data_IF_475829445176
#
_entry.id   IF_475829445176
#
_cell.length_a   1.000
_cell.length_b   1.000
_cell.length_c   1.000
_cell.angle_alpha   90.00
_cell.angle_beta   90.00
_cell.angle_gamma   90.00
#
_symmetry.space_group_name_H-M   'P 1'
#
loop_
_entity.id
_entity.type
_entity.pdbx_description
1 polymer ?
#
# COMPACT_ATOMS: atom_id res chain seq x y z
N UNK A 1 -2.89 -37.85 -10.17
CA UNK A 1 -1.42 -36.80 -9.58
C UNK A 1 -1.10 -35.83 -9.87
N UNK A 2 -2.03 -34.97 -10.75
CA UNK A 2 -2.15 -33.57 -11.68
C UNK A 2 -1.82 -32.10 -11.23
N UNK A 3 -2.72 -32.91 -9.96
CA UNK A 3 -3.82 -31.18 -9.33
C UNK A 3 -2.85 -30.38 -8.47
N UNK A 4 -1.86 -31.59 -7.52
CA UNK A 4 -1.23 -30.75 -6.64
C UNK A 4 0.42 -29.97 -7.27
N UNK A 5 0.11 -30.43 -8.22
CA UNK A 5 1.45 -29.75 -9.21
C UNK A 5 1.01 -28.53 -9.57
N UNK A 6 -0.23 -28.96 -10.65
CA UNK A 6 -0.52 -27.50 -11.11
C UNK A 6 -1.07 -26.58 -10.15
N UNK A 7 -1.49 -26.51 -8.96
CA UNK A 7 -1.46 -25.86 -8.19
C UNK A 7 -0.20 -25.12 -7.63
N UNK A 8 1.00 -25.97 -7.10
CA UNK A 8 2.32 -25.48 -7.04
C UNK A 8 2.63 -24.67 -7.85
N UNK A 9 2.81 -24.90 -9.08
CA UNK A 9 3.30 -24.45 -10.03
C UNK A 9 2.49 -22.96 -10.53
N UNK A 10 1.26 -22.77 -10.04
CA UNK A 10 0.28 -21.40 -9.75
C UNK A 10 0.69 -20.47 -9.10
N UNK A 11 1.23 -21.02 -7.47
CA UNK A 11 1.58 -20.70 -6.14
C UNK A 11 2.77 -20.26 -6.73
N UNK A 12 4.17 -21.02 -7.20
CA UNK A 12 5.31 -20.57 -7.20
C UNK A 12 5.42 -19.55 -8.61
N UNK A 13 4.58 -19.56 -9.71
CA UNK A 13 5.10 -18.12 -10.42
C UNK A 13 4.30 -17.17 -10.25
N UNK A 14 2.81 -16.53 -8.92
CA UNK A 14 2.95 -15.60 -8.42
C UNK A 14 3.68 -15.26 -7.26
N UNK A 15 3.84 -15.94 -6.42
CA UNK A 15 4.71 -15.67 -5.68
C UNK A 15 6.34 -15.17 -6.53
N UNK A 16 6.70 -15.69 -6.98
CA UNK A 16 8.03 -15.43 -7.99
C UNK A 16 8.10 -13.91 -8.82
N UNK A 17 6.83 -13.54 -8.85
CA UNK A 17 6.47 -12.17 -9.41
C UNK A 17 6.69 -11.26 -8.40
N UNK A 18 5.79 -11.62 -7.50
CA UNK A 18 5.51 -10.69 -6.08
C UNK A 18 7.37 -10.62 -5.43
N UNK A 19 7.80 -11.76 -5.38
CA UNK A 19 9.20 -11.50 -4.92
C UNK A 19 10.69 -10.27 -5.62
N UNK A 20 10.43 -10.84 -7.14
CA UNK A 20 11.13 -9.61 -7.83
C UNK A 20 11.03 -8.59 -7.84
N UNK A 21 9.63 -8.47 -7.87
CA UNK A 21 9.24 -6.39 -8.12
C UNK A 21 9.22 -6.59 -6.35
N UNK A 22 9.48 -7.26 -5.44
CA UNK A 22 9.64 -6.67 -3.56
C UNK A 22 11.35 -6.32 -3.79
N UNK A 23 11.94 -6.86 -4.44
CA UNK A 23 13.58 -7.13 -4.45
C UNK A 23 13.81 -5.78 -5.61
N UNK A 24 13.15 -5.43 -6.37
CA UNK A 24 13.50 -4.05 -7.08
C UNK A 24 13.48 -3.12 -6.61
N UNK A 25 11.91 -3.34 -6.06
CA UNK A 25 11.05 -2.03 -5.15
C UNK A 25 12.40 -1.83 -3.51
N UNK A 26 12.66 -2.65 -3.22
CA UNK A 26 13.62 -2.45 -2.06
C UNK A 26 15.02 -2.41 -2.84
N UNK A 27 15.53 -2.46 -4.21
CA UNK A 27 16.74 -2.01 -4.67
C UNK A 27 16.49 -0.16 -4.98
N UNK A 28 15.83 0.16 -5.49
CA UNK A 28 15.21 1.43 -5.63
C UNK A 28 15.23 2.15 -4.48
N UNK A 29 14.41 1.81 -3.39
CA UNK A 29 14.22 2.44 -2.35
C UNK A 29 15.63 2.54 -1.23
N UNK A 30 16.75 1.58 -1.56
CA UNK A 30 18.15 1.88 -1.15
C UNK A 30 18.69 2.38 -2.08
N UNK A 31 18.32 2.60 -3.43
CA UNK A 31 19.49 3.37 -4.30
C UNK A 31 19.09 5.05 -4.01
N UNK A 32 17.41 5.19 -3.75
CA UNK A 32 17.11 6.53 -3.46
C UNK A 32 17.91 7.57 -2.20
N UNK A 33 17.53 6.50 -0.79
CA UNK A 33 18.21 6.63 0.35
C UNK A 33 19.87 7.10 0.01
N UNK A 34 20.65 6.13 -0.56
CA UNK A 34 21.72 6.63 -0.88
C UNK A 34 22.44 7.39 -1.45
N UNK A 35 21.60 7.89 -2.93
CA UNK A 35 21.48 9.09 -2.81
C UNK A 35 21.60 10.45 -2.24
N UNK A 36 20.46 10.62 -1.32
CA UNK A 36 19.94 11.50 -1.01
C UNK A 36 21.26 11.78 0.53
N UNK A 37 21.09 10.38 1.25
CA UNK A 37 22.35 10.31 1.92
C UNK A 37 23.58 10.96 1.45
N UNK A 38 24.16 11.36 0.26
CA UNK A 38 25.54 11.94 -0.28
C UNK A 38 25.38 12.91 -0.64
N UNK A 39 24.19 13.44 -1.53
CA UNK A 39 24.22 14.87 -1.33
C UNK A 39 23.92 15.81 -0.40
N UNK A 40 22.62 15.23 0.42
CA UNK A 40 22.76 16.30 1.38
C UNK A 40 23.38 16.10 3.09
N UNK A 41 23.03 16.93 4.00
CA UNK A 41 23.90 17.32 5.08
C UNK A 41 23.32 16.09 6.28
N UNK A 42 24.08 15.53 7.19
CA UNK A 42 23.62 14.59 8.21
C UNK A 42 22.22 15.15 8.80
N UNK A 43 22.08 16.77 9.19
CA UNK A 43 21.08 17.52 9.48
C UNK A 43 19.68 17.06 8.98
N UNK A 44 19.35 17.07 7.88
CA UNK A 44 18.89 17.27 6.34
C UNK A 44 18.02 15.84 6.20
N UNK A 45 19.15 15.02 6.38
CA UNK A 45 18.83 13.39 6.15
C UNK A 45 18.20 12.64 7.55
N UNK A 46 18.22 13.49 8.23
CA UNK A 46 17.57 13.43 9.81
C UNK A 46 16.09 14.29 9.46
N UNK A 47 16.11 15.32 9.13
CA UNK A 47 14.58 15.84 8.97
C UNK A 47 13.53 14.93 7.98
N UNK A 48 14.34 14.52 6.82
CA UNK A 48 13.52 13.23 5.74
C UNK A 48 13.09 12.06 6.15
N UNK A 49 14.16 11.78 7.12
CA UNK A 49 13.88 10.56 7.57
C UNK A 49 12.74 10.22 8.71
N UNK A 50 12.16 11.77 9.55
CA UNK A 50 11.57 12.23 10.27
C UNK A 50 10.35 12.45 9.50
N UNK A 51 10.02 12.93 8.21
CA UNK A 51 8.74 13.27 7.42
C UNK A 51 8.44 11.62 6.84
N UNK A 52 9.97 10.81 6.89
CA UNK A 52 9.48 9.48 6.21
C UNK A 52 8.74 8.87 7.12
N UNK A 53 8.76 9.06 8.69
CA UNK A 53 8.32 8.22 9.78
C UNK A 53 6.78 8.57 9.81
N UNK A 54 6.18 10.21 9.73
CA UNK A 54 5.26 10.60 9.88
C UNK A 54 4.32 10.53 8.51
N UNK A 55 4.86 10.51 7.24
CA UNK A 55 4.17 9.51 6.39
C UNK A 55 3.85 8.08 6.03
N UNK A 56 4.54 7.86 6.52
CA UNK A 56 4.08 5.86 7.20
C UNK A 56 3.49 5.99 8.28
N UNK A 57 3.03 6.32 9.16
CA UNK A 57 2.15 6.44 10.37
C UNK A 57 0.95 7.09 9.34
N UNK A 58 1.27 8.20 8.82
CA UNK A 58 -0.39 8.83 8.28
C UNK A 58 -0.65 7.87 6.95
N UNK A 59 -0.06 7.07 6.51
CA UNK A 59 -0.46 6.04 5.55
C UNK A 59 -1.15 4.63 6.37
N UNK A 60 -1.10 4.36 7.65
CA UNK A 60 -1.13 3.03 8.15
C UNK A 60 -2.70 3.44 8.63
N UNK A 61 -2.68 5.15 9.03
CA UNK A 61 -4.21 5.85 9.32
C UNK A 61 -5.41 5.37 8.24
N UNK A 62 -4.73 6.14 7.32
CA UNK A 62 -5.15 6.58 6.29
C UNK A 62 -5.75 5.27 5.47
N UNK A 63 -5.24 4.10 5.75
CA UNK A 63 -5.23 2.39 5.04
C UNK A 63 -6.63 2.10 6.24
N UNK A 64 -6.63 2.56 7.38
CA UNK A 64 -7.33 1.95 8.43
C UNK A 64 -6.89 0.48 8.71
N UNK A 65 -6.12 0.12 8.47
CA UNK A 65 -5.39 -0.95 8.17
C UNK A 65 -6.03 -2.37 7.37
N UNK A 66 -6.38 -1.83 6.47
CA UNK A 66 -7.13 -2.70 5.38
C UNK A 66 -5.84 -3.12 4.93
N UNK A 67 -4.68 -2.77 4.42
CA UNK A 67 -4.10 -3.50 4.26
C UNK A 67 -3.53 -5.35 4.39
N UNK A 68 -3.94 -5.20 5.74
CA UNK A 68 -4.07 -7.06 5.95
C UNK A 68 -5.08 -7.17 6.36
N UNK A 69 -6.40 -6.66 6.55
CA UNK A 69 -7.49 -7.31 7.28
C UNK A 69 -8.58 -7.31 5.68
N UNK A 70 -8.27 -6.69 4.84
CA UNK A 70 -8.91 -6.98 3.34
C UNK A 70 -8.57 -8.47 2.50
N UNK A 71 -7.40 -8.60 2.42
CA UNK A 71 -6.82 -9.77 1.63
C UNK A 71 -7.80 -11.61 2.73
N UNK A 72 -7.84 -11.27 4.53
CA UNK A 72 -8.52 -12.12 5.00
C UNK A 72 -9.82 -12.02 4.87
N UNK A 73 -10.56 -11.31 4.88
CA UNK A 73 -12.38 -10.92 4.95
C UNK A 73 -12.26 -11.31 3.45
N UNK A 74 -11.97 -11.57 2.31
CA UNK A 74 -11.90 -11.60 1.05
C UNK A 74 -11.95 -13.31 1.12
N UNK A 75 -10.45 -13.86 1.47
CA UNK A 75 -10.59 -15.09 1.48
C UNK A 75 -11.92 -16.12 2.31
N UNK A 76 -11.98 -15.41 3.22
CA UNK A 76 -13.46 -15.87 4.28
C UNK A 76 -14.37 -16.15 3.39
N UNK A 77 -15.06 -14.32 2.58
CA UNK A 77 -16.16 -14.46 2.20
C UNK A 77 -16.51 -15.43 0.74
N UNK A 78 -15.08 -15.54 -0.13
CA UNK A 78 -15.23 -16.05 -1.31
C UNK A 78 -15.93 -17.71 -0.91
N UNK A 79 -15.38 -18.05 0.42
CA UNK A 79 -16.06 -19.19 0.22
C UNK A 79 -17.59 -19.46 0.25
N UNK A 80 -18.13 -18.38 0.75
CA UNK A 80 -19.77 -18.16 1.24
C UNK A 80 -20.31 -17.46 0.41
N UNK A 81 -19.75 -16.00 0.30
CA UNK A 81 -20.75 -15.30 -0.56
C UNK A 81 -19.83 -14.41 -1.65
N UNK A 82 -19.82 -15.03 -2.79
CA UNK A 82 -18.53 -14.95 -4.21
C UNK A 82 -19.39 -13.15 -4.23
N UNK A 83 -20.89 -13.15 -4.68
CA UNK A 83 -21.57 -12.00 -5.57
C UNK A 83 -21.03 -10.89 -4.22
N UNK A 84 -20.93 -11.05 -3.36
CA UNK A 84 -21.05 -9.28 -1.89
C UNK A 84 -19.21 -9.26 -1.97
N UNK A 85 -18.08 -9.94 -2.51
CA UNK A 85 -17.15 -9.82 -2.53
C UNK A 85 -16.47 -8.32 -3.13
N UNK A 86 -17.00 -7.83 -4.42
CA UNK A 86 -17.00 -7.05 -5.56
C UNK A 86 -17.38 -5.72 -4.54
N UNK A 87 -18.81 -5.75 -3.90
CA UNK A 87 -18.93 -4.74 -3.20
C UNK A 87 -18.13 -4.31 -2.11
N UNK A 88 -17.95 -5.07 -1.13
CA UNK A 88 -16.97 -5.28 -0.31
C UNK A 88 -15.12 -4.59 -0.78
N UNK A 89 -15.04 -4.96 -1.66
CA UNK A 89 -13.71 -4.28 -2.01
C UNK A 89 -13.72 -2.95 -2.97
N UNK A 90 -15.31 -2.69 -3.43
CA UNK A 90 -15.46 -1.15 -4.07
C UNK A 90 -15.37 -0.15 -2.69
N UNK A 91 -16.69 -0.86 -1.75
CA UNK A 91 -16.74 -0.03 -0.90
C UNK A 91 -15.08 0.22 0.04
N UNK A 92 -14.45 -0.76 0.19
CA UNK A 92 -12.85 -0.31 1.03
C UNK A 92 -12.09 0.23 0.06
N UNK A 93 -12.05 0.36 -1.16
CA UNK A 93 -11.66 1.43 -1.89
C UNK A 93 -12.02 2.43 -1.77
N UNK A 94 -13.12 3.08 -1.97
CA UNK A 94 -13.86 4.35 -1.74
C UNK A 94 -13.32 5.06 -0.49
N UNK A 95 -13.81 4.21 0.67
CA UNK A 95 -13.25 4.55 1.85
C UNK A 95 -11.83 4.59 2.28
N UNK A 96 -11.18 3.89 1.76
CA UNK A 96 -9.60 4.44 1.90
C UNK A 96 -9.02 5.40 1.07
N UNK A 97 -9.95 5.34 -0.16
CA UNK A 97 -9.79 6.86 -0.73
C UNK A 97 -10.14 8.26 0.26
N UNK A 98 -11.28 8.41 0.64
CA UNK A 98 -11.69 9.47 1.11
C UNK A 98 -10.54 9.68 2.59
N UNK A 99 -10.49 8.58 3.55
CA UNK A 99 -9.38 8.58 4.56
C UNK A 99 -8.77 9.01 4.25
N UNK A 100 -7.41 8.57 3.57
CA UNK A 100 -6.34 8.98 2.84
C UNK A 100 -5.77 10.51 2.60
N UNK A 101 -7.10 11.30 1.67
CA UNK A 101 -7.02 12.46 1.44
C UNK A 101 -7.39 13.45 2.66
N UNK A 102 -8.22 12.76 3.01
CA UNK A 102 -8.41 13.59 5.12
C UNK A 102 -7.67 13.74 5.72
N UNK A 103 -6.50 12.17 5.74
CA UNK A 103 -5.44 12.26 6.54
C UNK A 103 -4.35 12.99 6.06
N UNK A 104 -4.39 13.47 4.85
CA UNK A 104 -3.13 13.99 3.90
C UNK A 104 -3.60 15.42 4.40
N UNK A 105 -4.84 15.92 4.26
CA UNK A 105 -4.96 17.33 4.59
C UNK A 105 -4.96 17.86 6.15
N UNK A 106 -5.20 16.96 7.22
CA UNK A 106 -5.31 16.54 8.55
C UNK A 106 -3.52 16.72 8.74
N UNK A 107 -3.09 16.13 8.18
CA UNK A 107 -1.24 16.23 8.17
C UNK A 107 -0.67 17.82 7.75
N UNK A 108 -1.17 18.10 6.62
CA UNK A 108 -1.19 19.23 6.24
C UNK A 108 -1.05 20.44 6.96
N UNK A 109 -2.39 20.23 7.47
CA UNK A 109 -2.50 21.70 8.86
C UNK A 109 -1.86 21.53 9.74
N UNK A 110 -1.85 20.65 10.26
CA UNK A 110 -0.82 20.45 11.41
C UNK A 110 0.60 19.93 11.41
N UNK A 111 1.27 20.04 10.20
CA UNK A 111 2.68 20.03 10.29
C UNK A 111 3.33 21.13 10.65
N UNK A 112 2.61 22.51 10.86
CA UNK A 112 3.15 23.15 12.30
C UNK A 112 3.17 22.81 13.45
N UNK A 113 2.44 22.07 13.72
CA UNK A 113 2.11 21.90 15.52
C UNK A 113 3.37 20.87 15.43
N UNK A 114 3.16 19.85 14.60
CA UNK A 114 4.16 18.62 14.14
C UNK A 114 5.47 19.05 14.37
N UNK A 115 5.93 20.09 13.46
CA UNK A 115 7.33 20.37 13.99
C UNK A 115 7.55 21.38 15.04
N UNK A 116 7.11 21.32 15.81
CA UNK A 116 7.07 22.21 17.49
C UNK A 116 7.15 21.13 18.45
N UNK A 117 6.70 19.95 18.35
CA UNK A 117 6.87 18.85 19.13
C UNK A 117 8.04 18.40 18.76
N UNK A 118 8.61 18.07 17.67
CA UNK A 118 10.08 17.50 17.04
C UNK A 118 11.07 18.77 17.00
N UNK A 119 11.09 19.75 17.42
CA UNK A 119 11.84 21.34 17.66
C UNK A 119 12.81 21.19 16.68
N UNK A 120 11.92 20.98 15.51
CA UNK A 120 12.95 21.28 14.35
C UNK A 120 11.97 21.93 12.75
N UNK A 121 12.11 22.92 12.81
CA UNK A 121 11.49 24.58 12.39
C UNK A 121 11.31 24.02 10.15
N UNK A 122 12.41 22.89 10.08
CA UNK A 122 13.20 22.38 8.39
C UNK A 122 11.74 21.29 7.96
N UNK A 123 10.91 20.75 9.46
CA UNK A 123 10.44 19.60 9.09
C UNK A 123 8.95 20.01 8.28
N UNK A 124 8.36 21.15 8.26
CA UNK A 124 7.30 22.27 8.06
C UNK A 124 7.24 21.69 6.52
N UNK A 125 8.46 22.35 5.82
CA UNK A 125 8.49 22.71 4.69
C UNK A 125 8.60 20.55 3.97
N UNK A 126 9.36 20.21 4.74
CA UNK A 126 9.28 18.32 3.92
C UNK A 126 8.41 18.00 4.27
N UNK A 127 7.35 17.81 5.39
CA UNK A 127 6.20 17.53 5.75
C UNK A 127 5.20 18.30 4.81
N UNK A 128 5.15 19.19 4.23
CA UNK A 128 4.51 19.49 3.07
C UNK A 128 4.48 19.38 2.00
N UNK A 129 5.64 18.93 1.61
CA UNK A 129 5.97 18.05 0.36
C UNK A 129 5.21 16.65 0.45
N UNK A 130 6.07 16.18 1.43
CA UNK A 130 5.79 14.56 1.56
C UNK A 130 4.57 14.28 1.91
N UNK A 131 3.11 15.42 2.01
CA UNK A 131 2.58 14.49 2.43
C UNK A 131 1.33 14.46 0.93
N UNK A 132 1.56 14.89 0.09
CA UNK A 132 1.14 15.39 -1.07
C UNK A 132 1.42 13.82 -1.62
N UNK A 133 2.66 13.05 -1.57
CA UNK A 133 2.40 11.60 -2.03
C UNK A 133 1.89 10.75 -1.14
N UNK A 134 0.91 11.16 -0.33
CA UNK A 134 0.56 10.16 0.84
C UNK A 134 -1.31 9.93 0.11
N UNK A 135 -1.63 10.50 -0.28
CA UNK A 135 -2.82 10.16 -1.34
C UNK A 135 -2.59 9.25 -2.62
N UNK A 136 -1.72 9.85 -3.37
CA UNK A 136 -0.85 9.02 -4.09
C UNK A 136 -0.63 7.58 -3.81
N UNK A 137 0.28 8.06 -2.49
CA UNK A 137 0.90 6.19 -2.47
C UNK A 137 -0.41 5.70 -2.21
N UNK A 138 -1.87 5.46 -1.03
CA UNK A 138 -2.80 5.09 -0.47
C UNK A 138 -3.93 4.54 -2.00
N UNK A 139 -3.51 5.65 -3.07
CA UNK A 139 -4.39 5.28 -4.36
C UNK A 139 -3.54 4.06 -4.86
N UNK A 140 -2.56 3.76 -4.89
CA UNK A 140 -1.66 2.58 -5.57
C UNK A 140 -1.68 1.59 -4.77
N UNK A 141 -1.44 1.83 -3.32
CA UNK A 141 -2.57 0.81 -2.30
C UNK A 141 -3.77 -0.02 -2.77
N UNK A 142 -4.69 1.00 -3.20
CA UNK A 142 -5.90 0.50 -3.45
C UNK A 142 -5.74 0.33 -5.29
N UNK A 143 -5.29 -0.02 -5.87
CA UNK A 143 -5.41 0.08 -7.41
C UNK A 143 -4.66 -1.75 -7.26
N UNK A 144 -3.68 -1.87 -6.32
CA UNK A 144 -3.07 -3.32 -5.85
C UNK A 144 -4.07 -4.14 -5.22
N UNK A 145 -4.96 -3.71 -4.48
CA UNK A 145 -5.86 -4.22 -3.22
C UNK A 145 -7.15 -4.79 -4.89
N UNK A 146 -7.74 -3.77 -5.72
CA UNK A 146 -8.52 -4.01 -6.95
C UNK A 146 -7.68 -4.91 -7.84
N UNK A 147 -6.29 -5.14 -7.93
CA UNK A 147 -5.89 -5.68 -8.70
C UNK A 147 -5.70 -7.13 -8.38
N UNK A 148 -5.70 -7.23 -6.96
CA UNK A 148 -5.41 -8.63 -6.18
C UNK A 148 -6.75 -9.56 -6.13
N UNK A 149 -8.21 -8.53 -6.10
CA UNK A 149 -9.66 -9.25 -6.00
C UNK A 149 -9.88 -9.45 -7.18
N UNK A 150 -9.72 -8.64 -8.16
CA UNK A 150 -10.03 -9.69 -9.56
C UNK A 150 -8.82 -10.37 -10.29
N UNK A 151 -8.02 -10.79 -9.76
CA UNK A 151 -7.23 -11.78 -10.53
C UNK A 151 -7.45 -13.38 -9.62
N UNK A 152 -8.10 -12.90 -8.48
CA UNK A 152 -8.87 -13.43 -7.57
C UNK A 152 -10.05 -13.74 -8.00
N UNK A 153 -10.84 -13.50 -8.88
CA UNK A 153 -11.99 -13.25 -9.73
C UNK A 153 -11.37 -13.99 -11.22
N UNK A 154 -10.96 -13.89 -11.73
CA UNK A 154 -10.02 -14.40 -12.97
C UNK A 154 -9.89 -15.73 -12.64
N UNK A 155 -9.09 -16.47 -12.09
CA UNK A 155 -8.44 -17.84 -11.82
C UNK A 155 -9.64 -19.13 -11.96
N UNK A 156 -11.00 -18.15 -11.23
CA UNK A 156 -12.26 -18.98 -11.19
C UNK A 156 -13.44 -19.28 -12.21
N UNK A 157 -13.21 -18.10 -12.66
CA UNK A 157 -14.06 -18.03 -14.10
C UNK A 157 -13.31 -19.30 -15.11
N UNK A 158 -12.06 -20.01 -15.06
CA UNK A 158 -11.63 -20.48 -15.91
C UNK A 158 -11.90 -22.03 -15.30
N UNK A 159 -12.20 -22.36 -14.06
CA UNK A 159 -12.61 -23.43 -13.30
C UNK A 159 -13.87 -23.75 -13.87
N UNK A 160 -15.15 -22.71 -13.81
CA UNK A 160 -16.21 -23.25 -14.04
C UNK A 160 -16.90 -23.36 -15.64
N UNK A 161 -15.62 -23.06 -16.19
CA UNK A 161 -15.76 -23.19 -18.35
C UNK A 161 -15.15 -24.86 -18.32
N UNK A 162 -14.18 -25.49 -17.33
CA UNK A 162 -13.79 -26.67 -17.41
C UNK A 162 -15.14 -27.53 -16.52
N UNK A 163 -15.85 -27.24 -16.46
CA UNK A 163 -17.09 -28.43 -15.97
C UNK A 163 -18.23 -27.91 -16.70
N UNK A 164 -18.36 -27.45 -17.96
CA UNK A 164 -19.31 -27.70 -18.84
C UNK A 164 -18.35 -28.22 -20.13
#
# INVERSE_FOLDING_TARGET
MSDATQALHKIARGTGIIFAGTVISMFFGFLSRAIIAREFSKAEYGVFNLALTVLSIGLVIATLGFQNALPREVAFYREKMPEKVDRLISTAIAITAVSAVTTALLIFFLAGDISLIFREERLVSALRVIVLALPFSALTAVIIFWCRGTLGMQLDKERHFFIL
#
